data_IF_781909462215
#
_entry.id   IF_781909462215
#
_cell.length_a   1.000
_cell.length_b   1.000
_cell.length_c   1.000
_cell.angle_alpha   90.00
_cell.angle_beta   90.00
_cell.angle_gamma   90.00
#
_symmetry.space_group_name_H-M   'P 1'
#
loop_
_entity.id
_entity.type
_entity.pdbx_description
1 polymer ?
#
# COMPACT_ATOMS: atom_id res chain seq x y z
N UNK A 1 27.33 -39.26 -32.61
CA UNK A 1 26.43 -37.99 -31.81
C UNK A 1 25.26 -38.54 -31.12
N UNK A 2 25.74 -38.60 -30.10
CA UNK A 2 24.50 -38.84 -28.86
C UNK A 2 23.89 -37.66 -28.92
N UNK A 3 22.48 -37.11 -28.79
CA UNK A 3 21.57 -36.29 -28.80
C UNK A 3 21.06 -36.64 -27.32
N UNK A 4 21.96 -35.88 -26.17
CA UNK A 4 20.96 -36.05 -24.76
C UNK A 4 19.25 -36.13 -25.10
N UNK A 5 18.57 -36.59 -24.08
CA UNK A 5 17.06 -35.83 -24.14
C UNK A 5 16.95 -34.76 -23.40
N UNK A 6 16.22 -34.18 -24.14
CA UNK A 6 15.70 -33.11 -23.23
C UNK A 6 14.48 -33.15 -22.28
N UNK A 7 14.92 -32.71 -20.58
CA UNK A 7 14.55 -32.83 -19.79
C UNK A 7 13.21 -31.99 -19.64
N UNK A 8 12.32 -32.41 -19.75
CA UNK A 8 11.30 -31.83 -19.90
C UNK A 8 10.97 -31.72 -18.09
N UNK A 9 10.94 -30.21 -17.93
CA UNK A 9 10.43 -29.80 -16.29
C UNK A 9 9.07 -29.95 -16.35
N UNK A 10 8.93 -31.48 -15.54
CA UNK A 10 7.29 -31.41 -15.09
C UNK A 10 6.95 -30.20 -14.30
N UNK A 11 6.19 -29.09 -14.80
CA UNK A 11 5.14 -28.43 -13.62
C UNK A 11 4.92 -29.10 -12.72
N UNK A 12 5.56 -28.81 -11.46
CA UNK A 12 4.89 -29.26 -10.18
C UNK A 12 3.35 -28.63 -9.70
N UNK A 13 2.38 -28.89 -9.70
CA UNK A 13 1.20 -28.17 -9.85
C UNK A 13 1.77 -27.70 -8.07
N UNK A 14 1.24 -26.41 -7.97
CA UNK A 14 1.46 -25.37 -6.76
C UNK A 14 0.35 -25.74 -5.55
N UNK A 15 0.70 -26.78 -5.08
CA UNK A 15 -0.27 -27.18 -4.03
C UNK A 15 0.92 -26.80 -2.23
N UNK A 16 0.23 -25.82 -2.02
CA UNK A 16 0.10 -25.05 -0.96
C UNK A 16 0.38 -23.32 -1.08
N UNK A 17 -0.60 -22.74 -0.24
CA UNK A 17 -0.57 -21.33 -0.13
C UNK A 17 0.65 -20.67 0.90
N UNK A 18 1.61 -20.85 0.01
CA UNK A 18 3.02 -20.16 0.31
C UNK A 18 3.15 -18.88 0.61
N UNK A 19 2.22 -17.95 0.61
CA UNK A 19 2.21 -16.90 0.63
C UNK A 19 1.38 -16.41 1.94
N UNK A 20 2.42 -15.32 2.89
CA UNK A 20 2.05 -14.99 4.09
C UNK A 20 2.61 -13.36 4.04
N UNK A 21 0.84 -12.63 4.27
CA UNK A 21 1.23 -10.98 4.25
C UNK A 21 1.26 -10.53 5.76
N UNK A 22 1.94 -10.41 6.50
CA UNK A 22 2.49 -9.32 7.65
C UNK A 22 2.00 -8.16 7.84
N UNK A 23 1.00 -7.50 8.76
CA UNK A 23 0.58 -6.46 8.93
C UNK A 23 -0.22 -5.87 9.72
N UNK A 24 -0.54 -4.49 10.03
CA UNK A 24 -1.66 -4.48 10.90
C UNK A 24 -3.09 -3.78 9.68
N UNK A 25 -3.74 -4.78 9.97
CA UNK A 25 -5.13 -4.34 9.11
C UNK A 25 -5.40 -2.72 8.98
N UNK A 26 -5.51 -1.52 10.38
CA UNK A 26 -5.49 -0.16 10.04
C UNK A 26 -4.20 0.48 8.94
N UNK A 27 -3.19 -0.08 8.15
CA UNK A 27 -2.46 0.26 7.58
C UNK A 27 -2.87 0.53 6.18
N UNK A 28 -2.85 1.81 5.75
CA UNK A 28 -3.04 1.98 4.52
C UNK A 28 -1.73 0.68 3.09
N UNK A 29 -0.72 0.72 3.42
CA UNK A 29 -0.08 0.30 2.50
C UNK A 29 0.16 -0.94 2.92
N UNK A 30 -0.44 -1.92 4.07
CA UNK A 30 -1.16 -3.24 4.53
C UNK A 30 -1.95 -3.31 3.15
N UNK A 31 -3.32 -2.76 3.58
CA UNK A 31 -4.57 -2.39 3.11
C UNK A 31 -4.56 -2.64 1.45
N UNK A 32 -3.32 -1.87 0.67
CA UNK A 32 -3.30 -1.68 -0.80
C UNK A 32 -2.85 -3.27 -1.19
N UNK A 33 -2.37 -4.08 -0.58
CA UNK A 33 -2.20 -5.28 -1.12
C UNK A 33 -2.89 -6.41 -0.90
N UNK A 34 -4.12 -5.82 0.40
CA UNK A 34 -5.10 -7.14 0.30
C UNK A 34 -5.76 -6.93 -0.69
N UNK A 35 -6.02 -5.14 -1.02
CA UNK A 35 -6.84 -5.19 -1.68
C UNK A 35 -6.48 -6.04 -3.72
N UNK A 36 -4.97 -5.67 -3.69
CA UNK A 36 -4.33 -6.28 -4.81
C UNK A 36 -4.68 -7.51 -5.01
N UNK A 37 -4.84 -8.58 -3.68
CA UNK A 37 -4.78 -10.09 -3.65
C UNK A 37 -5.63 -10.42 -3.53
N UNK A 38 -7.47 -9.83 -3.54
CA UNK A 38 -8.56 -10.54 -3.11
C UNK A 38 -8.81 -11.59 -3.56
N UNK A 39 -8.23 -12.03 -5.56
CA UNK A 39 -8.70 -12.86 -5.72
C UNK A 39 -7.60 -13.78 -5.58
N UNK A 40 -6.25 -13.92 -5.06
CA UNK A 40 -5.19 -14.68 -4.97
C UNK A 40 -5.14 -15.09 -3.51
N UNK A 41 -4.91 -16.77 -3.57
CA UNK A 41 -4.47 -17.49 -2.83
C UNK A 41 -3.54 -16.61 -1.33
N UNK A 42 -3.78 -16.65 -0.49
CA UNK A 42 -2.48 -15.59 0.43
C UNK A 42 -2.86 -16.13 1.80
N UNK A 43 -2.41 -16.35 2.88
CA UNK A 43 -2.29 -15.89 4.59
C UNK A 43 -2.75 -14.32 4.83
N UNK A 44 -3.18 -13.98 5.74
CA UNK A 44 -2.85 -12.77 6.33
C UNK A 44 -2.83 -12.98 8.12
N UNK A 45 -1.97 -12.57 8.11
CA UNK A 45 -0.80 -12.89 9.63
C UNK A 45 -0.87 -11.22 10.17
N UNK A 46 -1.74 -11.04 10.82
CA UNK A 46 -2.51 -9.58 11.35
C UNK A 46 -1.42 -9.67 12.29
N UNK A 47 -0.41 -8.20 12.63
CA UNK A 47 0.32 -7.91 13.66
C UNK A 47 0.13 -6.59 14.33
N UNK A 48 -0.37 -6.55 15.67
CA UNK A 48 -0.34 -5.84 16.62
C UNK A 48 1.43 -4.82 16.84
N UNK A 49 2.05 -3.83 16.29
CA UNK A 49 3.31 -3.87 15.86
C UNK A 49 3.55 -3.00 17.64
N UNK A 50 2.81 -2.44 17.93
CA UNK A 50 2.53 -1.72 19.23
C UNK A 50 2.44 -2.73 20.65
N UNK A 51 2.66 -3.84 20.23
CA UNK A 51 2.41 -5.04 21.35
C UNK A 51 3.56 -5.92 21.29
N UNK A 52 3.88 -6.53 22.33
CA UNK A 52 5.48 -7.35 22.56
C UNK A 52 5.62 -8.40 21.33
N UNK A 53 4.25 -9.15 21.18
CA UNK A 53 5.09 -10.57 20.79
C UNK A 53 4.48 -10.18 18.82
N UNK A 54 3.95 -9.33 18.54
CA UNK A 54 3.59 -8.61 17.27
C UNK A 54 5.38 -7.74 16.84
N UNK A 55 5.56 -7.38 17.36
CA UNK A 55 6.48 -6.19 17.29
C UNK A 55 8.38 -6.99 17.22
N UNK A 56 8.19 -8.00 18.28
CA UNK A 56 9.05 -9.07 18.06
C UNK A 56 9.77 -10.05 16.57
N UNK A 57 7.72 -10.53 16.57
CA UNK A 57 7.99 -11.07 15.06
C UNK A 57 8.23 -10.03 14.10
N UNK A 58 7.89 -8.72 13.96
CA UNK A 58 7.98 -7.59 12.85
C UNK A 58 9.95 -7.53 12.80
N UNK A 59 10.28 -7.39 14.10
CA UNK A 59 11.72 -7.24 14.21
C UNK A 59 12.42 -8.14 13.90
N UNK A 60 12.39 -9.69 13.99
CA UNK A 60 12.93 -10.65 13.23
C UNK A 60 12.72 -10.67 11.89
N UNK A 61 12.01 -10.84 11.32
CA UNK A 61 11.62 -10.62 10.08
C UNK A 61 11.86 -9.38 9.31
N UNK A 62 12.21 -8.23 9.86
CA UNK A 62 12.16 -6.75 9.04
C UNK A 62 12.69 -5.95 9.80
N UNK A 63 14.36 -5.75 9.23
CA UNK A 63 14.93 -4.85 9.96
C UNK A 63 14.84 -3.37 9.92
N UNK A 64 14.01 -3.16 8.83
CA UNK A 64 13.16 -1.37 8.91
C UNK A 64 12.49 -1.56 9.70
N UNK A 65 11.73 -2.61 10.57
CA UNK A 65 10.32 -2.69 11.65
C UNK A 65 9.04 -2.14 10.88
N UNK A 66 8.80 -1.75 9.86
CA UNK A 66 7.53 -1.74 9.24
C UNK A 66 6.87 -2.32 8.70
N UNK A 67 5.75 -2.33 8.37
CA UNK A 67 4.88 -3.15 7.71
C UNK A 67 4.29 -2.37 7.06
N UNK A 68 4.02 -2.98 5.58
CA UNK A 68 3.70 -4.82 5.61
C UNK A 68 4.72 -5.17 5.00
N UNK A 69 4.95 -6.63 5.64
CA UNK A 69 5.88 -8.19 4.95
C UNK A 69 5.02 -9.04 3.96
N UNK A 70 5.75 -9.49 3.03
CA UNK A 70 5.27 -10.41 2.25
C UNK A 70 6.57 -11.76 2.73
N UNK A 71 6.26 -12.50 3.11
CA UNK A 71 6.49 -13.70 3.03
C UNK A 71 6.63 -15.06 1.80
N UNK A 72 7.29 -15.61 0.98
CA UNK A 72 6.89 -16.87 -0.06
C UNK A 72 8.04 -17.62 0.01
N UNK A 73 7.61 -18.90 0.83
CA UNK A 73 8.25 -19.65 1.08
C UNK A 73 9.64 -19.16 1.92
N UNK A 74 10.56 -19.12 1.70
CA UNK A 74 12.20 -18.65 2.69
C UNK A 74 11.71 -17.47 2.44
N UNK A 75 12.09 -16.74 1.33
CA UNK A 75 12.22 -15.04 0.69
C UNK A 75 10.91 -14.29 1.61
N UNK A 76 11.39 -13.14 2.26
CA UNK A 76 10.95 -12.44 3.22
C UNK A 76 11.00 -10.90 2.21
N UNK A 77 10.09 -10.13 1.86
CA UNK A 77 10.08 -8.95 1.53
C UNK A 77 9.31 -7.75 1.92
N UNK A 78 9.84 -6.89 2.04
CA UNK A 78 8.89 -5.58 2.50
C UNK A 78 9.27 -4.30 1.97
N UNK A 79 8.78 -3.25 2.50
CA UNK A 79 8.15 -2.18 1.94
C UNK A 79 6.96 -2.83 0.72
N UNK A 80 5.72 -1.76 0.67
CA UNK A 80 4.58 -2.44 -0.31
C UNK A 80 4.76 -2.23 -1.82
N UNK A 81 5.91 -1.23 -2.19
CA UNK A 81 6.09 -0.83 -3.74
C UNK A 81 7.20 -2.23 -3.94
N UNK A 82 7.94 -2.69 -3.15
CA UNK A 82 8.90 -4.01 -3.21
C UNK A 82 8.06 -5.14 -3.79
N UNK A 83 6.93 -5.12 -2.86
CA UNK A 83 6.64 -6.02 -2.64
C UNK A 83 5.44 -5.90 -3.59
N UNK A 84 4.71 -5.10 -4.34
CA UNK A 84 4.07 -4.58 -5.96
C UNK A 84 4.78 -5.04 -7.00
N UNK A 85 6.16 -4.92 -6.96
CA UNK A 85 6.94 -5.26 -7.96
C UNK A 85 7.01 -6.98 -8.22
N UNK A 86 7.40 -7.67 -6.40
CA UNK A 86 7.29 -8.62 -6.73
C UNK A 86 6.40 -9.68 -7.14
N UNK A 87 4.95 -9.22 -6.48
CA UNK A 87 3.55 -9.81 -6.94
C UNK A 87 4.14 -9.44 -8.66
N UNK A 88 4.06 -8.15 -9.49
CA UNK A 88 3.85 -8.21 -10.69
C UNK A 88 4.51 -9.60 -11.82
N UNK A 89 5.66 -9.51 -10.94
CA UNK A 89 6.50 -11.00 -11.49
C UNK A 89 5.79 -11.92 -11.43
N UNK A 90 5.79 -12.26 -10.24
CA UNK A 90 4.87 -13.73 -9.47
C UNK A 90 3.81 -13.93 -10.20
N UNK A 91 2.49 -12.81 -10.39
CA UNK A 91 1.43 -13.05 -11.08
C UNK A 91 1.34 -12.10 -12.42
N UNK A 92 2.51 -12.19 -12.94
CA UNK A 92 2.73 -11.78 -14.37
C UNK A 92 1.40 -10.80 -14.71
N UNK A 93 1.50 -9.45 -13.88
CA UNK A 93 0.67 -8.37 -13.33
C UNK A 93 1.78 -7.18 -14.43
N UNK A 94 1.24 -6.45 -14.95
CA UNK A 94 1.30 -5.02 -15.70
C UNK A 94 2.45 -4.25 -14.80
N UNK A 95 3.84 -4.10 -15.57
CA UNK A 95 4.12 -3.10 -14.60
C UNK A 95 4.10 -1.77 -14.75
N UNK A 96 4.29 -1.16 -13.33
CA UNK A 96 3.63 0.34 -13.95
C UNK A 96 4.74 1.39 -14.74
N UNK A 97 4.48 1.97 -15.83
CA UNK A 97 5.10 2.90 -16.48
C UNK A 97 5.62 3.91 -15.27
N UNK A 98 6.84 4.96 -15.60
CA UNK A 98 7.28 6.23 -15.06
C UNK A 98 6.55 7.16 -14.83
N UNK A 99 5.24 6.95 -15.43
CA UNK A 99 4.18 8.40 -15.24
C UNK A 99 3.46 7.84 -14.11
N UNK A 100 3.56 6.28 -14.21
CA UNK A 100 2.67 5.53 -12.98
C UNK A 100 3.54 5.85 -11.59
N UNK A 101 4.78 5.48 -11.63
CA UNK A 101 5.65 5.24 -10.53
C UNK A 101 5.42 6.69 -9.87
N UNK A 102 5.85 7.39 -10.80
CA UNK A 102 5.61 9.25 -10.50
C UNK A 102 4.53 9.27 -9.68
N UNK A 103 3.15 8.49 -10.18
CA UNK A 103 1.99 8.93 -9.66
C UNK A 103 2.12 8.66 -7.91
N UNK A 104 2.28 6.71 -7.98
CA UNK A 104 2.29 6.14 -7.05
C UNK A 104 2.98 7.07 -6.16
N UNK A 105 4.45 7.81 -6.20
CA UNK A 105 5.07 8.17 -5.92
C UNK A 105 4.29 9.44 -4.74
N UNK A 106 3.61 10.30 -5.56
CA UNK A 106 2.48 11.39 -4.63
C UNK A 106 2.24 10.67 -3.75
N UNK A 107 0.84 9.56 -4.22
CA UNK A 107 0.35 9.20 -3.44
C UNK A 107 0.79 8.50 -1.87
N UNK A 108 2.30 7.89 -2.52
CA UNK A 108 3.24 7.45 -0.70
C UNK A 108 3.68 8.68 0.06
N UNK A 109 3.72 10.01 -0.46
CA UNK A 109 4.40 11.07 -0.30
C UNK A 109 3.41 11.85 0.87
N UNK A 110 2.38 11.59 0.36
CA UNK A 110 1.31 11.99 1.27
C UNK A 110 1.23 10.95 2.51
N UNK A 111 1.10 9.95 2.31
CA UNK A 111 0.69 8.90 2.82
C UNK A 111 1.96 8.99 4.15
N UNK A 112 3.35 9.17 3.86
CA UNK A 112 4.02 8.97 4.90
C UNK A 112 4.17 10.07 5.50
N UNK A 113 3.71 11.16 5.06
CA UNK A 113 3.45 12.45 5.67
C UNK A 113 2.59 12.76 6.83
N UNK A 114 1.24 12.18 6.17
CA UNK A 114 0.43 11.71 7.57
C UNK A 114 0.42 10.84 8.67
N UNK A 115 1.12 10.05 8.04
CA UNK A 115 1.68 9.01 9.82
C UNK A 115 2.69 9.48 10.31
N UNK A 116 3.75 10.64 9.56
CA UNK A 116 4.58 11.40 10.96
C UNK A 116 3.83 12.41 11.35
N UNK A 117 3.14 12.82 10.95
CA UNK A 117 1.74 13.73 11.61
C UNK A 117 1.21 12.82 12.87
N UNK A 118 0.66 12.02 12.21
CA UNK A 118 -0.18 11.12 13.14
C UNK A 118 0.65 10.40 14.66
N UNK A 119 2.27 9.96 13.98
CA UNK A 119 2.62 9.68 15.00
C UNK A 119 3.24 10.77 15.81
N UNK A 120 3.74 12.14 15.28
CA UNK A 120 3.89 13.38 16.16
C UNK A 120 2.88 13.44 17.32
N UNK A 121 1.39 13.13 16.58
CA UNK A 121 -0.05 13.49 17.72
C UNK A 121 0.08 12.69 18.74
N UNK A 122 0.41 11.15 18.45
CA UNK A 122 0.03 10.29 19.18
C UNK A 122 1.46 10.51 20.14
N UNK A 123 2.25 11.22 19.90
CA UNK A 123 3.42 11.18 20.53
C UNK A 123 3.62 12.99 21.87
N UNK A 124 2.50 13.71 21.46
CA UNK A 124 1.89 14.41 22.43
C UNK A 124 2.44 16.00 21.60
N UNK A 125 2.95 15.89 20.29
CA UNK A 125 3.17 17.21 19.98
C UNK A 125 1.77 18.57 19.20
N UNK A 126 1.89 18.98 19.39
CA UNK A 126 0.81 20.16 18.33
C UNK A 126 1.50 20.46 17.22
N UNK A 127 0.89 19.32 16.23
CA UNK A 127 1.40 19.52 15.09
C UNK A 127 0.95 20.54 14.12
N UNK A 128 -0.33 21.09 14.93
CA UNK A 128 -0.72 22.75 13.61
C UNK A 128 0.01 23.85 14.13
N UNK A 129 1.20 23.70 15.26
CA UNK A 129 2.03 24.28 15.69
C UNK A 129 3.15 25.01 14.72
N UNK A 130 3.13 26.69 14.37
CA UNK A 130 4.33 27.28 13.62
C UNK A 130 5.63 26.48 13.58
N UNK A 131 6.24 25.37 13.16
CA UNK A 131 7.44 24.59 12.95
C UNK A 131 7.62 23.68 12.01
N UNK A 132 8.63 24.48 11.23
CA UNK A 132 9.18 23.79 10.18
C UNK A 132 8.88 22.44 9.55
N UNK A 133 9.24 21.69 10.38
CA UNK A 133 8.48 19.89 9.83
C UNK A 133 7.15 20.33 9.66
N UNK A 134 6.17 20.54 10.12
CA UNK A 134 4.95 20.15 10.28
C UNK A 134 4.17 21.14 9.50
N UNK A 135 5.05 22.25 8.68
CA UNK A 135 4.65 23.52 7.87
C UNK A 135 4.94 22.48 6.91
N UNK A 136 6.07 21.80 6.35
CA UNK A 136 6.24 21.19 5.05
C UNK A 136 6.04 19.70 4.89
N UNK A 137 5.02 19.26 6.08
CA UNK A 137 4.12 18.20 5.79
C UNK A 137 3.25 18.43 5.41
N UNK A 138 2.06 19.57 5.81
CA UNK A 138 1.42 20.41 5.39
C UNK A 138 0.89 20.96 4.48
N UNK A 139 2.14 21.08 3.71
CA UNK A 139 2.28 22.05 2.52
C UNK A 139 2.79 21.21 1.72
N UNK A 140 2.88 19.96 1.74
CA UNK A 140 3.39 18.15 0.92
C UNK A 140 2.18 18.08 0.84
N UNK A 141 1.09 17.93 1.66
CA UNK A 141 0.19 17.02 1.97
C UNK A 141 -1.31 18.06 0.98
N UNK A 142 -0.84 19.13 1.36
CA UNK A 142 -2.26 19.71 0.70
C UNK A 142 -1.89 20.29 -1.12
N UNK A 143 -0.66 20.68 -1.37
CA UNK A 143 -0.03 20.60 -2.90
C UNK A 143 -0.12 19.05 -3.45
N UNK A 144 0.01 17.97 -2.47
CA UNK A 144 0.14 16.97 -3.45
C UNK A 144 -1.02 16.33 -3.52
N UNK A 145 -2.55 16.65 -2.69
CA UNK A 145 -3.61 16.28 -3.01
C UNK A 145 -4.00 17.00 -4.17
N UNK A 146 -4.00 18.71 -3.94
CA UNK A 146 -4.57 19.48 -5.35
C UNK A 146 -4.01 18.72 -6.66
N UNK A 147 -2.84 18.14 -7.03
CA UNK A 147 -2.35 17.37 -8.14
C UNK A 147 -3.13 15.82 -8.32
N UNK A 148 -3.53 15.25 -7.05
CA UNK A 148 -4.33 14.27 -7.55
C UNK A 148 -5.71 14.06 -7.75
N UNK A 149 -6.36 15.46 -7.13
CA UNK A 149 -7.64 15.43 -7.49
C UNK A 149 -7.58 16.07 -8.74
N UNK A 150 -6.99 16.70 -9.72
CA UNK A 150 -7.10 16.98 -11.20
C UNK A 150 -6.63 16.10 -11.90
N UNK A 151 -5.52 15.13 -11.07
CA UNK A 151 -5.59 13.63 -12.12
C UNK A 151 -6.68 12.91 -12.09
N UNK A 152 -7.32 12.85 -11.29
CA UNK A 152 -8.52 12.22 -10.47
C UNK A 152 -9.79 12.76 -11.36
N UNK A 153 -10.04 14.27 -11.79
CA UNK A 153 -11.07 14.67 -12.62
C UNK A 153 -10.22 14.75 -14.13
N UNK A 154 -9.16 14.35 -14.25
CA UNK A 154 -8.97 13.62 -15.85
C UNK A 154 -9.30 12.05 -15.97
N UNK A 155 -9.46 11.70 -14.79
CA UNK A 155 -10.26 10.37 -15.66
C UNK A 155 -8.87 9.23 -15.42
N UNK A 156 -7.80 9.52 -14.23
CA UNK A 156 -6.18 8.53 -14.17
C UNK A 156 -6.60 7.69 -13.21
N UNK A 157 -7.54 7.50 -12.61
CA UNK A 157 -7.45 6.46 -12.02
C UNK A 157 -9.05 5.75 -12.44
N UNK A 158 -9.55 5.98 -13.46
CA UNK A 158 -10.76 5.01 -13.44
C UNK A 158 -10.77 3.60 -13.58
N UNK A 159 -9.67 2.78 -13.90
CA UNK A 159 -9.36 1.46 -13.87
C UNK A 159 -9.02 1.06 -12.06
N UNK A 160 -9.76 -0.15 -11.67
CA UNK A 160 -8.90 -0.75 -10.35
C UNK A 160 -8.05 -1.28 -10.24
N UNK A 161 -6.77 -0.68 -10.61
CA UNK A 161 -5.17 -1.07 -10.87
C UNK A 161 -4.65 -0.91 -9.15
N UNK A 162 -3.39 -1.19 -8.98
CA UNK A 162 -2.62 -0.97 -7.93
C UNK A 162 -2.44 1.16 -8.02
N UNK A 163 -2.70 1.66 -8.59
CA UNK A 163 -2.35 3.25 -8.24
C UNK A 163 -3.92 3.42 -7.74
N UNK A 164 -5.32 2.83 -8.34
CA UNK A 164 -6.14 3.25 -7.92
C UNK A 164 -6.51 2.91 -6.48
N UNK A 165 -6.09 1.51 -6.32
CA UNK A 165 -5.80 1.00 -5.17
C UNK A 165 -5.24 1.29 -4.26
N UNK A 166 -4.51 2.27 -4.41
CA UNK A 166 -3.28 2.79 -3.17
C UNK A 166 -3.70 4.47 -2.99
N UNK A 167 -4.32 4.87 -4.12
CA UNK A 167 -4.99 6.23 -3.74
C UNK A 167 -6.21 5.87 -2.82
N UNK A 168 -7.17 4.79 -3.34
CA UNK A 168 -7.87 4.54 -2.14
C UNK A 168 -7.91 4.41 -0.92
N UNK A 169 -6.85 3.23 -0.92
CA UNK A 169 -6.69 3.17 0.70
C UNK A 169 -5.58 4.53 1.67
N UNK A 170 -5.16 5.48 0.60
CA UNK A 170 -4.75 6.57 1.59
C UNK A 170 -5.57 7.60 2.13
N UNK A 171 -6.55 7.64 1.15
CA UNK A 171 -7.67 8.64 1.63
C UNK A 171 -9.19 7.82 2.16
N UNK A 172 -9.19 6.74 2.21
CA UNK A 172 -9.94 5.97 3.42
C UNK A 172 -9.31 6.21 4.63
N UNK A 173 -8.05 5.80 4.86
CA UNK A 173 -7.35 6.06 5.91
C UNK A 173 -6.90 7.37 6.38
N UNK A 174 -6.86 8.30 5.52
CA UNK A 174 -7.21 9.45 5.96
C UNK A 174 -8.05 10.02 6.77
N UNK A 175 -9.70 9.86 6.15
CA UNK A 175 -10.59 10.02 6.58
C UNK A 175 -11.03 9.46 7.64
N UNK A 176 -11.18 7.47 7.51
CA UNK A 176 -10.99 7.48 9.09
C UNK A 176 -10.30 8.21 9.69
N UNK A 177 -9.20 8.48 9.86
CA UNK A 177 -8.41 9.11 11.08
C UNK A 177 -8.44 10.62 11.04
N UNK A 178 -9.02 11.10 10.43
CA UNK A 178 -9.48 12.50 10.24
C UNK A 178 -8.33 13.29 10.37
N UNK A 179 -7.22 13.17 9.08
CA UNK A 179 -5.94 13.44 9.17
C UNK A 179 -6.15 14.52 8.02
N UNK A 180 -6.91 14.81 7.24
CA UNK A 180 -6.79 15.19 6.10
C UNK A 180 -8.80 15.87 6.01
N UNK A 181 -8.55 17.08 5.82
CA UNK A 181 -10.11 17.28 4.86
C UNK A 181 -10.57 17.06 3.46
N UNK A 182 -11.00 16.20 2.73
CA UNK A 182 -11.37 16.27 1.73
C UNK A 182 -12.17 16.67 0.74
N UNK A 183 -12.77 17.31 2.09
CA UNK A 183 -13.85 18.30 0.93
C UNK A 183 -13.53 19.31 -0.08
N UNK A 184 -12.82 19.62 -0.10
CA UNK A 184 -12.24 20.39 -1.20
C UNK A 184 -12.45 20.20 -2.80
N UNK A 185 -12.01 18.56 -2.78
CA UNK A 185 -11.59 17.63 -3.73
C UNK A 185 -12.43 16.55 -4.02
N UNK A 186 -13.91 17.59 -5.08
CA UNK A 186 -15.05 16.50 -5.73
C UNK A 186 -14.35 15.58 -6.51
N UNK A 187 -13.47 15.14 -7.75
CA UNK A 187 -13.25 14.36 -8.29
C UNK A 187 -12.92 13.21 -6.96
N UNK A 188 -11.24 13.45 -6.54
CA UNK A 188 -11.35 12.34 -5.16
C UNK A 188 -12.84 11.71 -4.62
N UNK A 189 -13.79 12.73 -4.01
CA UNK A 189 -14.72 12.38 -3.37
C UNK A 189 -15.40 11.41 -4.00
N UNK A 190 -15.87 11.52 -5.57
CA UNK A 190 -16.71 10.75 -6.30
C UNK A 190 -15.99 9.60 -7.18
N UNK A 191 -14.31 9.46 -7.05
CA UNK A 191 -13.61 8.63 -6.84
C UNK A 191 -13.53 7.79 -5.84
N UNK A 192 -13.73 7.79 -4.35
CA UNK A 192 -13.82 7.36 -3.53
C UNK A 192 -15.27 6.53 -3.43
N UNK A 193 -16.10 7.45 -3.53
CA UNK A 193 -17.71 6.93 -4.02
C UNK A 193 -17.87 5.55 -4.89
N UNK A 194 -17.00 5.87 -6.13
CA UNK A 194 -17.17 4.78 -6.87
C UNK A 194 -16.00 3.34 -6.39
N UNK A 195 -15.40 3.18 -5.74
CA UNK A 195 -14.30 2.72 -5.22
C UNK A 195 -15.17 1.55 -4.12
N UNK A 196 -16.22 1.77 -3.63
CA UNK A 196 -17.32 1.20 -1.95
C UNK A 196 -17.65 0.25 -2.85
N UNK A 197 -17.93 0.00 -4.13
CA UNK A 197 -18.64 -1.00 -4.79
C UNK A 197 -17.81 -2.08 -5.42
N UNK A 198 -16.06 -1.79 -5.10
CA UNK A 198 -15.42 -3.02 -5.48
C UNK A 198 -14.75 -3.81 -4.46
N UNK A 199 -14.88 -5.07 -4.84
CA UNK A 199 -14.00 -6.50 -4.71
C UNK A 199 -13.19 -6.20 -2.99
N UNK A 200 -13.51 -6.48 -2.15
CA UNK A 200 -12.79 -6.44 -0.51
C UNK A 200 -12.42 -5.26 -0.13
N UNK A 201 -13.12 -4.22 -0.72
CA UNK A 201 -13.11 -2.80 -0.61
C UNK A 201 -14.83 -2.86 0.91
N UNK A 202 -16.03 -3.31 1.03
CA UNK A 202 -16.31 -3.50 1.94
C UNK A 202 -16.23 -3.85 2.88
N UNK A 203 -16.38 -3.90 4.08
CA UNK A 203 -15.71 -4.18 5.48
C UNK A 203 -16.69 -5.05 6.11
#
# INVERSE_FOLDING_TARGET
LHLKPCMLLTLQPLTGVNMKLFGSGSSPFVRRLRLLLVDQPYEFISLNIFESAGRETLVKLNPTRKVPMLQDGELVIFDSGVIFRYLCQKLHLPALSWADENRLTMINVVNDSLVELLLCQRSGFDTQSDKLFFNLQHERVAGTLQVLEQQAAAGQFKDWDYLAISLYCLLDWAEFRQLADLTPYPAIQQFMQRAQDRPGVAH
#
